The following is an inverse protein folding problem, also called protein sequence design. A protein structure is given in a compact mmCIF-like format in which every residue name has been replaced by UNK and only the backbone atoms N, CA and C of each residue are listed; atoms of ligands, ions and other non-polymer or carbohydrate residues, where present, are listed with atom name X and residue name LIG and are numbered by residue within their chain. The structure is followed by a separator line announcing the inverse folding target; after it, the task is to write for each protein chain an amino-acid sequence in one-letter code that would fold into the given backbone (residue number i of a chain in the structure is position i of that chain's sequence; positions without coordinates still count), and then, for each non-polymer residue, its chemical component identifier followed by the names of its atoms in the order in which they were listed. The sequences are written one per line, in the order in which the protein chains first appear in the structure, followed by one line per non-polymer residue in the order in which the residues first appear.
data_IF_451430050374
#
_entry.id   IF_451430050374
#
_cell.length_a   1.000
_cell.length_b   1.000
_cell.length_c   1.000
_cell.angle_alpha   90.00
_cell.angle_beta   90.00
_cell.angle_gamma   90.00
#
_symmetry.space_group_name_H-M   'P 1'
#
loop_
_entity.id
_entity.type
_entity.pdbx_description
1 polymer ?
#
# COMPACT_ATOMS: atom_id res chain seq x y z
N UNK A 1 -19.54 53.22 -55.23
CA UNK A 1 -18.14 52.61 -54.51
C UNK A 1 -19.06 51.52 -53.75
N UNK A 2 -18.96 50.39 -53.40
CA UNK A 2 -18.41 49.17 -52.43
C UNK A 2 -17.92 49.07 -51.77
N UNK A 3 -17.68 49.31 -50.44
CA UNK A 3 -16.28 48.82 -49.90
C UNK A 3 -17.09 47.62 -49.28
N UNK A 4 -16.17 46.50 -49.40
CA UNK A 4 -16.49 45.04 -48.79
C UNK A 4 -15.16 44.98 -47.49
N UNK A 5 -16.23 45.01 -47.17
CA UNK A 5 -15.53 44.56 -44.95
C UNK A 5 -15.10 43.03 -45.26
N UNK A 6 -13.87 43.17 -45.17
CA UNK A 6 -13.38 41.31 -44.85
C UNK A 6 -13.61 41.27 -43.70
N UNK A 7 -14.45 40.28 -42.84
CA UNK A 7 -14.14 40.02 -41.41
C UNK A 7 -13.51 39.07 -41.17
N UNK A 8 -12.19 39.19 -40.31
CA UNK A 8 -11.41 37.81 -40.13
C UNK A 8 -11.94 37.04 -38.66
N UNK A 9 -11.97 36.20 -38.73
CA UNK A 9 -12.51 34.99 -37.94
C UNK A 9 -11.04 34.46 -37.35
N UNK A 10 -10.56 34.97 -36.38
CA UNK A 10 -10.02 34.33 -35.64
C UNK A 10 -10.01 32.88 -34.67
N UNK A 11 -9.86 31.72 -35.54
CA UNK A 11 -10.59 30.47 -34.55
C UNK A 11 -8.94 30.44 -33.67
N UNK A 12 -9.85 30.40 -31.94
CA UNK A 12 -8.64 30.31 -30.90
C UNK A 12 -8.90 28.51 -30.72
N UNK A 13 -8.02 28.10 -30.99
CA UNK A 13 -7.34 26.70 -30.94
C UNK A 13 -7.27 26.65 -29.55
N UNK A 14 -8.24 25.92 -28.42
CA UNK A 14 -7.91 25.84 -27.03
C UNK A 14 -7.68 24.15 -27.28
N UNK A 15 -5.90 24.47 -27.21
CA UNK A 15 -5.25 22.78 -26.85
C UNK A 15 -5.54 22.41 -25.34
N UNK A 16 -6.01 21.75 -24.87
CA UNK A 16 -6.54 20.62 -23.81
C UNK A 16 -4.89 19.95 -23.89
N UNK A 17 -4.22 20.40 -22.96
CA UNK A 17 -2.99 19.98 -22.54
C UNK A 17 -3.69 18.20 -21.53
N UNK A 18 -3.66 17.18 -21.75
CA UNK A 18 -4.02 16.40 -20.86
C UNK A 18 -3.01 15.93 -20.17
N UNK A 19 -3.18 16.77 -19.03
CA UNK A 19 -2.33 16.05 -17.44
C UNK A 19 -2.15 14.46 -17.52
N UNK A 20 -1.40 14.05 -18.43
CA UNK A 20 -1.35 12.37 -17.86
C UNK A 20 -0.62 12.35 -16.30
N UNK A 21 -2.01 12.15 -15.45
CA UNK A 21 -1.52 11.90 -14.30
C UNK A 21 -0.38 10.54 -14.05
N UNK A 22 1.01 10.89 -13.97
CA UNK A 22 2.27 9.57 -14.26
C UNK A 22 1.47 8.72 -13.03
N UNK A 23 1.62 7.38 -13.72
CA UNK A 23 1.24 6.62 -13.13
C UNK A 23 2.12 6.23 -11.42
N UNK A 24 1.88 6.60 -10.34
CA UNK A 24 3.16 6.91 -9.46
C UNK A 24 3.45 5.05 -9.56
N UNK A 25 5.27 5.55 -9.57
CA UNK A 25 6.25 4.56 -9.29
C UNK A 25 5.79 3.88 -7.90
N UNK A 26 5.58 2.71 -7.63
CA UNK A 26 5.68 1.83 -6.76
C UNK A 26 6.90 1.85 -5.99
N UNK A 27 6.97 2.21 -4.98
CA UNK A 27 8.81 2.34 -4.13
C UNK A 27 8.56 0.98 -3.97
N UNK A 28 8.89 -0.03 -4.20
CA UNK A 28 9.59 -1.31 -3.91
C UNK A 28 10.91 -1.07 -2.92
N UNK A 29 11.60 0.12 -2.63
CA UNK A 29 12.19 -0.09 -1.95
C UNK A 29 12.11 0.28 -0.45
N UNK A 30 12.06 -0.28 0.32
CA UNK A 30 11.79 -0.80 1.49
C UNK A 30 12.90 -0.38 2.75
N UNK A 31 14.17 0.34 2.08
CA UNK A 31 15.49 0.44 2.69
C UNK A 31 16.62 -0.46 2.59
N UNK A 32 16.97 -0.95 3.83
CA UNK A 32 17.82 -1.82 3.71
C UNK A 32 16.75 -3.40 3.98
N UNK A 33 17.63 -4.56 3.35
CA UNK A 33 17.29 -5.94 3.14
C UNK A 33 16.06 -5.83 1.88
N UNK A 34 15.64 -7.49 2.39
CA UNK A 34 15.18 -8.46 0.77
C UNK A 34 13.62 -8.18 1.14
N UNK A 35 12.69 -7.46 0.67
CA UNK A 35 11.55 -6.84 1.29
C UNK A 35 10.86 -8.37 0.14
N UNK A 36 9.40 -8.68 0.85
CA UNK A 36 8.27 -9.50 0.82
C UNK A 36 7.46 -8.80 -0.69
N UNK A 37 6.72 -9.44 -0.78
CA UNK A 37 5.59 -8.72 -2.08
C UNK A 37 5.06 -9.84 -1.54
N UNK A 38 3.31 -8.85 -1.38
CA UNK A 38 2.07 -9.91 -1.84
C UNK A 38 1.12 -9.25 -3.03
N UNK A 39 -0.08 -9.49 -3.54
CA UNK A 39 -0.48 -8.72 -4.36
C UNK A 39 -1.72 -9.38 -4.83
N UNK A 40 -2.72 -8.45 -5.04
CA UNK A 40 -3.65 -8.85 -5.99
C UNK A 40 -4.40 -8.31 -7.24
N UNK A 41 -5.40 -7.94 -7.83
CA UNK A 41 -6.07 -7.04 -9.11
C UNK A 41 -5.59 -5.79 -8.97
N UNK A 42 -5.84 -5.39 -7.91
CA UNK A 42 -6.30 -4.23 -7.36
C UNK A 42 -4.77 -3.76 -6.84
N UNK A 43 -3.86 -3.60 -5.81
CA UNK A 43 -2.86 -3.76 -5.05
C UNK A 43 -1.72 -4.63 -5.15
N UNK A 44 -0.56 -3.85 -5.17
CA UNK A 44 0.67 -4.58 -4.53
C UNK A 44 0.96 -4.01 -3.21
N UNK A 45 1.66 -4.59 -2.32
CA UNK A 45 2.23 -4.30 -1.20
C UNK A 45 3.48 -4.76 -0.83
N UNK A 46 4.32 -4.31 -0.76
CA UNK A 46 5.86 -4.16 -0.49
C UNK A 46 6.26 -4.61 1.02
N UNK A 47 6.54 -5.23 1.59
CA UNK A 47 6.77 -5.13 3.21
C UNK A 47 7.96 -5.64 3.43
N UNK A 48 8.93 -5.78 4.79
CA UNK A 48 9.55 -6.07 5.47
C UNK A 48 9.59 -5.70 6.76
N UNK A 49 9.70 -7.07 7.46
CA UNK A 49 10.05 -6.91 9.34
C UNK A 49 11.12 -6.01 9.35
N UNK A 50 11.33 -5.27 10.59
CA UNK A 50 11.99 -4.20 11.12
C UNK A 50 12.39 -4.22 12.63
N UNK A 51 13.07 -5.62 13.12
CA UNK A 51 14.16 -5.75 12.26
C UNK A 51 14.01 -7.30 11.76
N UNK A 52 14.85 -7.35 10.40
CA UNK A 52 14.50 -8.13 9.40
C UNK A 52 14.17 -9.68 9.95
N UNK A 53 14.92 -10.04 10.80
CA UNK A 53 14.50 -11.26 11.73
C UNK A 53 13.44 -10.94 12.89
N UNK A 54 12.32 -11.97 12.20
CA UNK A 54 11.50 -11.59 13.85
C UNK A 54 11.78 -13.30 14.94
N UNK A 55 11.55 -12.96 15.83
CA UNK A 55 11.93 -13.70 16.97
C UNK A 55 10.53 -13.28 18.01
N UNK A 56 10.31 -15.04 18.33
CA UNK A 56 9.65 -15.10 18.78
C UNK A 56 9.39 -14.49 20.28
N UNK A 57 8.37 -14.09 20.54
CA UNK A 57 8.45 -13.26 22.21
C UNK A 57 8.55 -11.86 21.89
N UNK A 58 9.46 -11.02 20.35
CA UNK A 58 10.04 -10.14 20.62
C UNK A 58 9.04 -9.15 19.55
N UNK A 59 8.84 -8.02 20.42
CA UNK A 59 8.42 -6.96 19.60
C UNK A 59 9.00 -6.58 18.26
N UNK A 60 8.12 -6.76 16.92
CA UNK A 60 8.78 -6.09 15.51
C UNK A 60 7.77 -4.87 15.45
N UNK A 61 8.05 -4.51 14.19
CA UNK A 61 7.45 -3.36 13.20
C UNK A 61 7.32 -4.09 11.80
N UNK A 62 6.31 -3.55 10.82
CA UNK A 62 6.59 -3.82 9.38
C UNK A 62 6.78 -2.61 8.47
N UNK A 63 7.66 -2.11 7.94
CA UNK A 63 7.64 -1.24 6.72
C UNK A 63 7.05 -1.79 5.62
N UNK A 64 6.64 -1.29 4.85
CA UNK A 64 5.06 -1.27 3.88
C UNK A 64 4.95 -0.22 2.93
N UNK A 65 5.06 -0.32 1.59
CA UNK A 65 4.18 0.06 0.84
C UNK A 65 3.13 -0.11 -0.47
N UNK A 66 2.30 0.32 0.14
CA UNK A 66 1.24 0.19 -0.78
C UNK A 66 0.79 0.96 -2.15
N UNK A 67 0.72 0.56 -3.41
CA UNK A 67 0.26 1.04 -4.51
C UNK A 67 -0.92 0.18 -5.37
N UNK A 68 -1.19 1.44 -6.00
CA UNK A 68 -2.49 0.73 -6.57
C UNK A 68 -2.26 0.65 -7.74
N UNK A 69 -2.35 -0.44 -8.81
CA UNK A 69 -2.68 -0.81 -9.99
C UNK A 69 -3.24 0.11 -10.86
N UNK A 70 -4.17 0.60 -10.44
CA UNK A 70 -5.62 1.62 -10.77
C UNK A 70 -5.08 3.16 -11.04
N UNK A 71 -4.22 3.25 -10.33
CA UNK A 71 -3.94 4.81 -9.40
C UNK A 71 -4.92 5.25 -8.96
N UNK A 72 -5.73 4.66 -8.47
CA UNK A 72 -6.31 4.74 -7.13
C UNK A 72 -6.03 5.06 -6.06
N UNK A 73 -6.34 6.74 -5.07
CA UNK A 73 -6.22 6.22 -3.38
C UNK A 73 -6.31 5.16 -2.69
N UNK A 74 -5.12 4.80 -2.01
CA UNK A 74 -5.15 3.52 -0.92
C UNK A 74 -4.64 3.77 0.25
N UNK A 75 -5.76 2.95 1.12
CA UNK A 75 -5.13 3.35 2.58
C UNK A 75 -4.75 2.57 3.27
N UNK A 76 -4.07 2.03 4.00
CA UNK A 76 -3.84 0.70 5.02
C UNK A 76 -5.10 1.05 6.06
N UNK A 77 -5.84 0.33 6.26
CA UNK A 77 -6.82 0.51 7.43
C UNK A 77 -6.64 -0.62 8.60
N UNK A 78 -6.10 -1.50 8.57
CA UNK A 78 -5.91 -2.47 9.66
C UNK A 78 -5.21 -3.34 9.15
N UNK A 79 -3.91 -3.33 9.86
CA UNK A 79 -3.27 -4.82 9.95
C UNK A 79 -3.65 -5.53 11.14
N UNK A 80 -3.38 -7.51 10.89
CA UNK A 80 -3.52 -8.24 12.02
C UNK A 80 -2.88 -9.02 11.82
N UNK A 81 -2.78 -10.44 12.58
CA UNK A 81 -1.82 -11.76 12.51
C UNK A 81 -2.59 -12.33 13.48
N UNK A 82 -2.78 -13.65 12.69
CA UNK A 82 -3.71 -15.09 12.92
C UNK A 82 -2.86 -16.10 13.51
N UNK A 83 -2.77 -16.95 14.48
CA UNK A 83 -2.49 -18.42 13.74
C UNK A 83 -3.53 -19.57 13.38
N UNK A 84 -4.14 -19.64 12.25
CA UNK A 84 -5.19 -20.29 11.46
C UNK A 84 -5.34 -21.96 12.29
N UNK A 85 -4.36 -22.74 12.67
CA UNK A 85 -4.28 -24.35 13.43
C UNK A 85 -3.99 -23.66 15.09
N UNK A 86 -4.48 -22.51 15.66
CA UNK A 86 -4.56 -22.45 16.93
C UNK A 86 -5.96 -21.26 17.19
N UNK A 87 -6.17 -21.17 16.22
CA UNK A 87 -7.48 -20.42 16.05
C UNK A 87 -7.15 -18.68 16.93
N UNK A 88 -6.50 -18.19 17.37
CA UNK A 88 -6.01 -17.12 17.97
C UNK A 88 -5.19 -15.87 17.24
N UNK A 89 -4.95 -14.77 17.15
CA UNK A 89 -4.24 -13.67 17.10
C UNK A 89 -3.61 -13.45 17.63
N UNK A 90 -2.58 -11.77 17.46
CA UNK A 90 -1.96 -11.30 18.62
C UNK A 90 -2.77 -10.54 19.75
N UNK A 91 -2.24 -10.62 20.59
CA UNK A 91 -2.96 -9.86 21.79
C UNK A 91 -3.20 -8.31 21.95
N UNK A 92 -2.64 -7.68 20.86
CA UNK A 92 -1.90 -6.10 20.86
C UNK A 92 -2.57 -6.20 19.42
N UNK A 93 -3.06 -4.84 19.31
CA UNK A 93 -3.48 -4.35 17.53
C UNK A 93 -2.02 -3.03 17.32
N UNK A 94 -1.52 -3.32 16.50
CA UNK A 94 -0.64 -2.45 16.04
C UNK A 94 -0.67 -1.14 15.60
N UNK A 95 -0.06 -0.20 16.07
CA UNK A 95 -0.26 0.87 15.11
C UNK A 95 0.17 1.45 14.20
N UNK A 96 -0.59 1.81 13.39
CA UNK A 96 -0.44 2.18 11.91
C UNK A 96 0.29 3.92 11.76
N UNK A 97 1.37 3.72 11.37
CA UNK A 97 2.06 5.21 10.69
C UNK A 97 2.24 5.55 9.76
N UNK A 98 1.45 6.21 9.03
CA UNK A 98 1.57 6.81 7.58
C UNK A 98 2.82 7.67 7.53
N UNK A 99 3.17 7.72 6.43
CA UNK A 99 5.04 8.11 6.04
C UNK A 99 4.50 9.13 4.65
N UNK A 100 2.89 8.82 3.85
CA UNK A 100 2.95 9.69 3.05
C UNK A 100 3.43 8.68 1.85
N UNK A 101 2.76 9.16 0.72
CA UNK A 101 2.97 8.15 -0.49
C UNK A 101 2.82 6.58 -0.62
N UNK A 102 1.83 5.97 0.08
CA UNK A 102 1.62 4.75 0.15
C UNK A 102 2.58 3.85 1.35
N UNK A 103 3.88 4.57 2.17
CA UNK A 103 4.57 4.55 2.76
C UNK A 103 3.79 4.45 4.21
N UNK A 104 3.91 3.18 4.88
CA UNK A 104 3.20 3.16 5.94
C UNK A 104 4.03 2.10 7.31
N UNK A 105 4.54 2.48 8.61
CA UNK A 105 5.10 1.49 9.27
C UNK A 105 3.65 0.96 10.12
N UNK A 106 3.59 -0.64 10.29
CA UNK A 106 2.75 -1.04 11.65
C UNK A 106 3.62 -1.31 12.52
N UNK A 107 3.93 -0.52 13.68
CA UNK A 107 4.31 -0.93 15.51
C UNK A 107 3.88 -1.79 16.16
N UNK A 108 4.75 -2.50 16.89
CA UNK A 108 3.96 -3.23 17.66
C UNK A 108 3.57 -4.81 17.22
N UNK A 109 3.71 -5.45 16.58
CA UNK A 109 4.01 -6.33 15.88
C UNK A 109 4.43 -7.40 17.10
N UNK A 110 3.80 -8.26 17.20
CA UNK A 110 4.47 -9.41 18.37
C UNK A 110 3.97 -10.80 18.41
N UNK A 111 4.52 -11.96 17.45
CA UNK A 111 4.21 -13.33 17.50
C UNK A 111 5.21 -13.89 19.02
N UNK A 112 3.65 -14.02 19.54
CA UNK A 112 4.36 -14.72 21.27
C UNK A 112 4.41 -16.21 21.23
N UNK A 113 4.78 -17.04 20.16
CA UNK A 113 5.08 -18.23 20.35
C UNK A 113 5.43 -18.72 18.25
N UNK A 114 6.04 -20.22 18.74
CA UNK A 114 6.65 -20.50 17.52
C UNK A 114 5.36 -21.30 16.31
N UNK A 115 5.48 -21.24 14.92
CA UNK A 115 4.38 -21.65 14.29
C UNK A 115 4.17 -21.11 13.02
N UNK A 116 2.95 -20.96 12.21
CA UNK A 116 2.44 -20.48 10.93
C UNK A 116 1.93 -19.14 11.49
N UNK A 117 2.11 -17.97 11.33
CA UNK A 117 1.44 -16.82 11.31
C UNK A 117 1.15 -15.77 10.16
N UNK A 118 -0.57 -15.78 10.19
CA UNK A 118 -1.16 -15.40 8.90
C UNK A 118 -1.39 -13.66 8.87
N UNK A 119 -0.16 -12.71 8.12
CA UNK A 119 -0.64 -11.56 8.06
C UNK A 119 -1.58 -10.93 7.13
N UNK A 120 -2.47 -10.29 7.89
CA UNK A 120 -3.41 -9.64 7.13
C UNK A 120 -3.52 -8.23 7.12
N UNK A 121 -3.74 -7.34 5.25
CA UNK A 121 -3.46 -5.74 5.29
C UNK A 121 -4.60 -5.85 4.74
N UNK A 122 -6.02 -5.39 5.76
CA UNK A 122 -6.82 -4.63 5.18
C UNK A 122 -6.68 -2.89 4.32
N UNK A 123 -6.54 -2.89 2.95
CA UNK A 123 -6.50 -1.75 2.56
C UNK A 123 -7.94 -1.22 2.38
N UNK A 124 -8.08 -0.29 1.81
CA UNK A 124 -9.28 0.54 1.37
C UNK A 124 -8.92 1.15 0.44
N UNK A 125 -9.99 1.45 -0.29
CA UNK A 125 -10.02 2.43 -1.56
C UNK A 125 -11.96 3.31 -1.51
N UNK A 126 -12.09 4.15 -1.36
CA UNK A 126 -13.37 4.37 -1.54
C UNK A 126 -14.01 4.16 -0.22
N UNK A 127 -14.84 3.08 -0.38
CA UNK A 127 -15.46 2.58 0.52
C UNK A 127 -15.91 0.86 0.26
N UNK A 128 -14.92 0.37 -0.30
CA UNK A 128 -14.15 -1.23 -0.59
C UNK A 128 -12.91 -1.25 0.46
N UNK A 129 -13.27 -1.92 0.99
CA UNK A 129 -11.60 -2.94 1.89
C UNK A 129 -11.44 -4.30 0.94
N UNK A 130 -10.48 -4.81 0.54
CA UNK A 130 -9.51 -5.72 0.45
C UNK A 130 -8.49 -6.09 1.52
N UNK A 131 -8.72 -7.44 1.50
CA UNK A 131 -7.85 -8.47 2.47
C UNK A 131 -6.80 -8.77 1.42
N UNK A 132 -5.32 -8.64 1.90
CA UNK A 132 -4.22 -9.37 1.43
C UNK A 132 -3.57 -9.90 2.69
N UNK A 133 -3.08 -11.33 2.49
CA UNK A 133 -2.57 -11.90 3.60
C UNK A 133 -0.70 -12.25 3.40
N UNK A 134 -0.72 -12.71 4.10
CA UNK A 134 1.26 -13.48 4.08
C UNK A 134 1.19 -14.25 5.08
N UNK A 135 1.29 -15.25 4.83
CA UNK A 135 2.44 -16.33 6.08
C UNK A 135 3.44 -16.34 6.43
N UNK A 136 4.17 -16.30 7.76
CA UNK A 136 5.22 -16.03 8.43
C UNK A 136 5.40 -17.64 9.30
N UNK A 137 6.84 -18.38 9.04
CA UNK A 137 6.92 -19.38 9.56
C UNK A 137 8.02 -19.29 10.58
N UNK A 138 7.60 -19.55 12.21
CA UNK A 138 8.97 -19.32 12.79
C UNK A 138 8.87 -20.77 13.91
N UNK A 139 10.46 -20.48 13.71
CA UNK A 139 10.67 -21.81 14.59
C UNK A 139 11.36 -21.72 15.94
#
# INVERSE_FOLDING_TARGET
MKRAALSLLAALATTSAMVRAAAADCPLDLGHGTGLVVFSSHYMIAFRPDPLRIEVGMPFALILNICTRRGDAAELVRIDATMPEHRHGMNYAPRIVAGGNGRYRAEGMLFHMPGNWEVAFDVRSGEEIERLTHDFVLQ
#
